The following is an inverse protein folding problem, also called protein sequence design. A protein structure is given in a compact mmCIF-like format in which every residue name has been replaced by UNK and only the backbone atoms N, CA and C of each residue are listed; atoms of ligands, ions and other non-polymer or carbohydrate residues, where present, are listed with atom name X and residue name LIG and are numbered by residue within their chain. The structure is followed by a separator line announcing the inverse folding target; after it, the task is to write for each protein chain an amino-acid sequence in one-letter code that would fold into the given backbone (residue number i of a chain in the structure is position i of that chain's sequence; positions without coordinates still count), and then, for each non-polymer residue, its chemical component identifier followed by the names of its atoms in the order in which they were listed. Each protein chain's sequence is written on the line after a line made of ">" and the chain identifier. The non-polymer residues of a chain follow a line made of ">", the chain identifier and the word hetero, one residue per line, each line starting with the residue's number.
data_IF_350774272959
#
_entry.id   IF_350774272959
#
_cell.length_a   1.000
_cell.length_b   1.000
_cell.length_c   1.000
_cell.angle_alpha   90.00
_cell.angle_beta   90.00
_cell.angle_gamma   90.00
#
_symmetry.space_group_name_H-M   'P 1'
#
loop_
_entity.id
_entity.type
_entity.pdbx_description
1 polymer ?
#
# COMPACT_ATOMS: atom_id res chain seq x y z
N UNK A 1 -53.74 -15.38 85.28
CA UNK A 1 -54.84 -15.04 85.34
C UNK A 1 -54.28 -13.56 84.24
N UNK A 2 -54.70 -14.00 82.93
CA UNK A 2 -55.14 -12.14 82.06
C UNK A 2 -53.97 -11.74 81.04
N UNK A 3 -53.96 -12.91 79.94
CA UNK A 3 -54.47 -11.89 78.52
C UNK A 3 -52.91 -11.44 77.92
N UNK A 4 -52.48 -11.82 76.48
CA UNK A 4 -53.05 -11.92 75.10
C UNK A 4 -53.89 -11.27 74.64
N UNK A 5 -53.42 -10.53 73.29
CA UNK A 5 -53.63 -10.78 72.17
C UNK A 5 -53.54 -8.85 71.10
N UNK A 6 -52.95 -8.74 69.75
CA UNK A 6 -53.32 -8.33 68.59
C UNK A 6 -53.67 -6.74 68.74
N UNK A 7 -53.00 -6.04 67.69
CA UNK A 7 -52.98 -5.94 66.24
C UNK A 7 -52.90 -4.74 65.42
N UNK A 8 -51.62 -4.59 64.71
CA UNK A 8 -51.74 -4.38 63.10
C UNK A 8 -51.60 -2.75 62.97
N UNK A 9 -50.34 -2.32 61.45
CA UNK A 9 -50.71 -1.39 60.40
C UNK A 9 -51.37 0.22 60.64
N UNK A 10 -50.07 0.78 59.92
CA UNK A 10 -49.89 1.50 58.56
C UNK A 10 -48.61 1.93 58.44
N UNK A 11 -48.07 0.96 57.24
CA UNK A 11 -46.98 1.54 56.59
C UNK A 11 -47.41 2.54 54.97
N UNK A 12 -47.26 3.68 54.82
CA UNK A 12 -47.46 3.88 53.64
C UNK A 12 -46.15 4.81 53.31
N UNK A 13 -45.42 4.42 52.80
CA UNK A 13 -43.99 4.55 51.47
C UNK A 13 -44.61 4.84 50.72
N UNK A 14 -44.74 5.41 49.98
CA UNK A 14 -45.03 5.72 48.22
C UNK A 14 -42.83 5.58 48.04
N UNK A 15 -42.88 4.77 47.78
CA UNK A 15 -41.71 4.56 46.50
C UNK A 15 -42.67 4.03 45.49
N UNK A 16 -42.49 5.00 44.84
CA UNK A 16 -43.14 4.90 42.76
C UNK A 16 -41.53 4.07 42.47
N UNK A 17 -41.24 2.56 42.51
CA UNK A 17 -40.83 2.29 41.83
C UNK A 17 -40.88 2.80 40.52
N UNK A 18 -39.58 3.00 39.83
CA UNK A 18 -39.49 2.93 38.36
C UNK A 18 -39.44 1.70 37.67
N UNK A 19 -40.35 0.99 37.63
CA UNK A 19 -40.43 0.18 36.45
C UNK A 19 -39.79 0.63 35.24
N UNK A 20 -38.47 0.69 35.21
CA UNK A 20 -37.71 0.80 33.60
C UNK A 20 -37.86 -1.19 33.24
N UNK A 21 -39.11 -0.47 32.31
CA UNK A 21 -39.38 -1.45 31.80
C UNK A 21 -37.73 -1.98 30.67
N UNK A 22 -37.16 -2.70 31.62
CA UNK A 22 -35.63 -3.06 30.19
C UNK A 22 -36.75 -3.90 29.05
N UNK A 23 -37.08 -3.18 28.14
CA UNK A 23 -37.69 -3.57 26.62
C UNK A 23 -36.56 -4.88 26.36
N UNK A 24 -37.42 -6.05 26.69
CA UNK A 24 -36.68 -6.94 26.27
C UNK A 24 -35.89 -6.76 25.15
N UNK A 25 -35.02 -7.33 24.86
CA UNK A 25 -34.16 -6.71 23.54
C UNK A 25 -34.67 -7.94 22.61
N UNK A 26 -34.88 -8.02 21.53
CA UNK A 26 -35.79 -8.55 20.49
C UNK A 26 -34.56 -9.93 20.25
N UNK A 27 -33.28 -9.52 20.45
CA UNK A 27 -31.99 -10.68 19.96
C UNK A 27 -31.29 -10.70 21.67
N UNK A 28 -30.73 -11.88 21.97
CA UNK A 28 -30.12 -12.18 22.74
C UNK A 28 -28.89 -12.63 22.53
N UNK A 29 -27.37 -12.57 23.09
CA UNK A 29 -26.45 -12.81 22.84
C UNK A 29 -26.04 -13.26 23.92
N UNK A 30 -25.47 -14.72 23.66
CA UNK A 30 -24.59 -15.53 24.84
C UNK A 30 -22.91 -14.93 25.15
N UNK A 31 -22.10 -15.71 25.38
CA UNK A 31 -20.89 -15.28 25.66
C UNK A 31 -20.50 -15.76 24.77
N UNK A 32 -19.23 -14.87 24.03
CA UNK A 32 -18.60 -14.99 22.84
C UNK A 32 -17.66 -15.66 23.32
N UNK A 33 -17.13 -17.03 22.72
CA UNK A 33 -15.83 -17.84 22.92
C UNK A 33 -15.06 -17.53 21.53
N UNK A 34 -14.00 -17.37 21.58
CA UNK A 34 -12.87 -17.27 21.10
C UNK A 34 -11.47 -18.09 21.32
N UNK A 35 -11.70 -19.32 20.54
CA UNK A 35 -10.70 -20.57 20.85
C UNK A 35 -9.43 -20.49 20.82
N UNK A 36 -9.01 -18.91 19.97
CA UNK A 36 -7.19 -19.23 20.20
C UNK A 36 -7.46 -17.18 19.64
N UNK A 37 -6.48 -16.49 20.50
CA UNK A 37 -5.97 -15.50 19.93
C UNK A 37 -5.10 -15.26 19.11
N UNK A 38 -5.09 -15.98 18.25
CA UNK A 38 -3.90 -16.50 17.25
C UNK A 38 -3.50 -15.59 15.94
N UNK A 39 -2.66 -15.38 15.42
CA UNK A 39 -2.68 -15.07 13.56
C UNK A 39 -2.85 -15.85 13.11
N UNK A 40 -3.49 -14.96 12.10
CA UNK A 40 -4.57 -15.66 11.17
C UNK A 40 -6.21 -15.75 11.14
N UNK A 41 -6.91 -16.67 10.74
CA UNK A 41 -8.25 -16.89 10.26
C UNK A 41 -8.37 -17.51 12.08
N UNK A 42 -9.47 -16.45 12.68
CA UNK A 42 -10.14 -17.38 13.75
C UNK A 42 -11.38 -17.36 13.65
N UNK A 43 -12.32 -18.48 14.41
CA UNK A 43 -13.67 -18.40 14.54
C UNK A 43 -14.19 -17.72 15.62
N UNK A 44 -14.96 -16.76 16.18
CA UNK A 44 -15.71 -16.75 17.24
C UNK A 44 -17.01 -17.41 17.36
N UNK A 45 -17.33 -18.03 18.35
CA UNK A 45 -18.97 -18.84 18.82
C UNK A 45 -19.35 -17.95 19.76
N UNK A 46 -20.81 -17.78 19.59
CA UNK A 46 -21.59 -17.27 20.69
C UNK A 46 -23.26 -17.75 20.08
N UNK A 47 -23.48 -17.78 20.79
CA UNK A 47 -25.09 -18.30 20.53
C UNK A 47 -25.96 -17.50 20.62
N UNK A 48 -26.99 -17.09 19.69
CA UNK A 48 -28.18 -15.87 19.48
C UNK A 48 -29.03 -16.50 19.16
N UNK A 49 -30.45 -15.64 20.45
CA UNK A 49 -31.84 -16.17 20.41
C UNK A 49 -32.44 -15.03 20.22
N UNK A 50 -33.51 -15.17 19.20
CA UNK A 50 -34.48 -14.56 18.30
C UNK A 50 -35.98 -14.80 19.47
N UNK A 51 -35.47 -13.56 20.12
CA UNK A 51 -37.29 -13.82 20.95
C UNK A 51 -38.44 -13.02 20.11
N UNK A 52 -38.18 -12.30 19.19
CA UNK A 52 -39.14 -11.63 18.12
C UNK A 52 -40.08 -12.57 17.53
N UNK A 53 -41.28 -12.26 17.25
CA UNK A 53 -41.88 -13.00 15.84
C UNK A 53 -42.04 -12.89 14.82
N UNK A 54 -40.53 -12.06 14.30
CA UNK A 54 -40.19 -12.27 12.71
C UNK A 54 -38.61 -13.02 13.16
N UNK A 55 -38.78 -13.13 11.74
CA UNK A 55 -36.88 -13.59 11.18
C UNK A 55 -35.94 -12.47 11.54
N UNK A 56 -35.18 -12.77 12.26
CA UNK A 56 -34.32 -11.60 12.03
C UNK A 56 -32.86 -11.83 11.15
N UNK A 57 -32.60 -10.69 10.24
CA UNK A 57 -31.40 -11.04 9.69
C UNK A 57 -30.19 -10.31 10.54
N UNK A 58 -29.01 -11.00 10.75
CA UNK A 58 -28.20 -10.46 11.04
C UNK A 58 -27.09 -10.51 10.37
N UNK A 59 -26.07 -9.03 10.50
CA UNK A 59 -24.86 -9.18 9.85
C UNK A 59 -24.32 -9.45 11.15
N UNK A 60 -23.35 -9.99 11.77
CA UNK A 60 -21.91 -10.07 12.43
C UNK A 60 -20.80 -9.08 10.93
N UNK A 61 -20.23 -8.36 12.14
CA UNK A 61 -19.33 -7.52 11.73
C UNK A 61 -18.05 -7.54 12.77
N UNK A 62 -16.98 -8.01 12.35
CA UNK A 62 -15.97 -7.99 13.17
C UNK A 62 -14.41 -6.94 12.92
N UNK A 63 -14.67 -6.24 13.43
CA UNK A 63 -13.58 -5.14 13.02
C UNK A 63 -12.40 -4.82 13.79
N UNK A 64 -11.16 -5.11 13.53
CA UNK A 64 -9.74 -5.38 13.95
C UNK A 64 -8.69 -3.78 13.82
N UNK A 65 -8.07 -3.34 14.09
CA UNK A 65 -7.10 -2.28 14.98
C UNK A 65 -5.87 -2.73 15.40
N UNK A 66 -5.19 -2.67 14.63
CA UNK A 66 -3.52 -2.81 15.28
C UNK A 66 -3.23 -1.31 15.31
N UNK A 67 -2.56 -1.27 16.73
CA UNK A 67 -1.59 -0.65 17.57
C UNK A 67 -0.55 -0.91 17.39
N UNK A 68 0.49 -1.42 16.36
CA UNK A 68 1.76 -1.81 16.18
C UNK A 68 2.66 -1.36 16.73
N UNK A 69 4.11 -1.27 16.19
CA UNK A 69 5.38 -0.49 16.57
C UNK A 69 5.87 -0.26 15.12
N UNK A 70 5.42 -0.55 14.52
CA UNK A 70 6.02 0.07 12.86
C UNK A 70 4.52 0.02 11.87
N UNK A 71 3.49 -0.97 12.13
CA UNK A 71 2.56 -0.90 11.39
C UNK A 71 1.39 -1.15 12.38
N UNK A 72 0.26 -0.67 11.69
CA UNK A 72 -1.20 -0.42 12.11
C UNK A 72 -2.06 -1.24 11.17
N UNK A 73 -2.10 -2.24 10.77
CA UNK A 73 -3.22 -3.07 9.84
C UNK A 73 -4.27 -2.92 10.57
N UNK A 74 -5.39 -2.64 9.30
CA UNK A 74 -6.76 -2.79 9.69
C UNK A 74 -7.43 -3.89 9.17
N UNK A 75 -8.04 -4.39 9.83
CA UNK A 75 -9.09 -5.66 9.41
C UNK A 75 -10.35 -5.54 9.59
N UNK A 76 -11.44 -5.85 8.74
CA UNK A 76 -13.22 -5.96 8.51
C UNK A 76 -13.70 -6.84 7.87
N UNK A 77 -14.07 -8.02 8.29
CA UNK A 77 -14.88 -9.01 7.49
C UNK A 77 -16.79 -8.95 7.98
N UNK A 78 -17.49 -9.46 7.04
CA UNK A 78 -18.60 -9.25 7.57
C UNK A 78 -19.30 -11.26 7.24
N UNK A 79 -19.99 -11.33 8.10
CA UNK A 79 -21.12 -12.51 8.15
C UNK A 79 -22.24 -12.60 8.28
N UNK A 80 -23.15 -13.42 7.39
CA UNK A 80 -24.56 -13.15 7.38
C UNK A 80 -25.41 -14.32 7.93
N UNK A 81 -26.25 -14.21 9.13
CA UNK A 81 -27.06 -14.74 9.20
C UNK A 81 -28.84 -15.01 9.37
N UNK A 82 -29.56 -15.82 9.03
CA UNK A 82 -31.01 -15.54 9.42
C UNK A 82 -31.18 -16.39 10.60
N UNK A 83 -32.21 -15.99 11.55
CA UNK A 83 -32.33 -16.53 12.80
C UNK A 83 -33.97 -16.51 13.11
N UNK A 84 -34.55 -17.91 12.95
CA UNK A 84 -36.26 -17.63 12.68
C UNK A 84 -36.35 -17.19 13.83
N UNK A 85 -38.08 -16.90 13.88
CA UNK A 85 -38.52 -16.21 15.15
C UNK A 85 -38.92 -17.80 16.43
N UNK A 86 -38.30 -16.91 17.68
CA UNK A 86 -37.89 -18.03 18.55
C UNK A 86 -37.19 -18.87 18.62
N UNK A 87 -36.26 -19.17 17.80
CA UNK A 87 -35.17 -19.93 17.63
C UNK A 87 -33.61 -19.18 18.17
N UNK A 88 -32.55 -20.35 18.39
CA UNK A 88 -31.55 -19.72 19.10
C UNK A 88 -30.21 -20.54 17.91
N UNK A 89 -29.48 -19.85 17.13
CA UNK A 89 -28.54 -20.22 16.46
C UNK A 89 -27.03 -20.02 17.06
N UNK A 90 -26.06 -20.33 16.59
CA UNK A 90 -24.97 -20.46 16.89
C UNK A 90 -24.62 -19.76 15.31
N UNK A 91 -23.32 -18.85 15.67
CA UNK A 91 -23.13 -17.65 14.97
C UNK A 91 -21.61 -18.16 14.96
N UNK A 92 -20.55 -17.98 13.77
CA UNK A 92 -19.60 -18.37 13.72
C UNK A 92 -18.39 -17.19 13.47
N UNK A 93 -18.57 -16.00 13.60
CA UNK A 93 -18.01 -14.83 12.90
C UNK A 93 -16.47 -14.97 12.70
N UNK A 94 -16.09 -14.72 11.36
CA UNK A 94 -15.14 -14.71 11.21
C UNK A 94 -14.06 -13.62 11.73
N UNK A 95 -13.25 -13.54 12.25
CA UNK A 95 -11.72 -12.75 12.70
C UNK A 95 -10.59 -13.49 12.04
N UNK A 96 -10.15 -12.22 11.62
CA UNK A 96 -8.75 -12.16 10.21
C UNK A 96 -8.19 -11.70 11.17
N UNK A 97 -6.92 -11.67 11.89
CA UNK A 97 -6.13 -11.57 12.68
C UNK A 97 -4.20 -11.43 11.85
N UNK A 98 -4.35 -10.66 11.26
CA UNK A 98 -2.82 -10.53 10.56
C UNK A 98 -1.60 -10.78 11.63
N UNK A 99 -0.44 -11.06 10.87
CA UNK A 99 0.53 -11.54 11.63
C UNK A 99 1.66 -10.37 11.97
N UNK A 100 1.50 -9.52 12.92
CA UNK A 100 1.77 -7.77 13.50
C UNK A 100 2.07 -8.33 14.91
N UNK A 101 2.78 -7.60 15.18
CA UNK A 101 2.99 -7.44 16.98
C UNK A 101 2.49 -6.08 17.46
N UNK A 102 2.49 -5.87 18.89
CA UNK A 102 1.63 -4.98 19.73
C UNK A 102 0.28 -4.94 19.81
N UNK A 103 -0.51 -3.81 20.18
CA UNK A 103 -2.39 -3.91 20.54
C UNK A 103 -2.95 -4.15 19.61
N UNK A 104 -3.78 -5.28 19.61
CA UNK A 104 -4.95 -5.32 18.50
C UNK A 104 -6.60 -4.83 19.57
N UNK A 105 -6.94 -4.28 18.98
CA UNK A 105 -8.17 -3.96 19.53
C UNK A 105 -9.42 -4.86 18.41
N UNK A 106 -10.04 -5.85 18.73
CA UNK A 106 -11.03 -6.32 18.13
C UNK A 106 -12.50 -6.10 18.59
N UNK A 107 -13.28 -5.75 17.75
CA UNK A 107 -14.45 -5.35 17.96
C UNK A 107 -15.67 -5.90 17.30
N UNK A 108 -16.46 -6.96 17.77
CA UNK A 108 -17.62 -7.64 17.01
C UNK A 108 -18.87 -6.96 17.45
N UNK A 109 -19.54 -6.36 16.02
CA UNK A 109 -20.67 -5.91 16.57
C UNK A 109 -22.04 -7.07 15.54
N UNK A 110 -22.93 -6.96 15.91
CA UNK A 110 -24.33 -7.73 15.56
C UNK A 110 -25.20 -6.06 15.23
N UNK A 111 -25.57 -6.49 14.02
CA UNK A 111 -26.78 -5.42 13.22
C UNK A 111 -27.74 -6.21 13.01
N UNK A 112 -29.12 -6.09 13.59
CA UNK A 112 -29.99 -6.47 12.75
C UNK A 112 -30.79 -5.98 11.81
N UNK A 113 -30.46 -6.12 10.83
CA UNK A 113 -31.33 -5.80 9.26
C UNK A 113 -32.15 -6.31 8.69
N UNK A 114 -32.85 -5.41 7.84
CA UNK A 114 -34.12 -5.94 7.32
C UNK A 114 -33.58 -6.97 6.19
N UNK A 115 -32.67 -6.57 5.56
CA UNK A 115 -31.86 -7.61 4.15
C UNK A 115 -30.32 -7.04 4.76
N UNK A 116 -30.00 -8.66 4.58
CA UNK A 116 -28.51 -8.61 4.79
C UNK A 116 -27.78 -8.23 3.33
N UNK A 117 -27.93 -7.21 2.43
CA UNK A 117 -27.59 -6.93 1.29
C UNK A 117 -27.63 -5.35 2.07
N UNK A 118 -28.53 -5.09 2.73
CA UNK A 118 -28.92 -3.59 3.22
C UNK A 118 -27.07 -2.74 3.51
N UNK A 119 -27.19 -1.62 3.59
CA UNK A 119 -26.28 -0.62 4.08
C UNK A 119 -26.62 -0.71 5.76
N UNK A 120 -25.59 -1.07 6.07
CA UNK A 120 -25.72 -1.28 7.47
C UNK A 120 -25.30 0.13 8.03
N UNK A 121 -26.64 0.37 9.36
CA UNK A 121 -26.74 1.83 9.69
C UNK A 121 -26.44 1.50 11.16
N UNK A 122 -26.21 2.95 11.95
CA UNK A 122 -25.65 2.58 13.18
C UNK A 122 -26.80 2.76 14.12
N UNK A 123 -28.26 2.76 13.88
CA UNK A 123 -29.30 2.56 15.11
C UNK A 123 -29.56 0.89 15.10
N UNK A 124 -29.22 0.03 14.11
CA UNK A 124 -29.52 -1.51 13.51
C UNK A 124 -28.20 -2.33 14.12
N UNK A 125 -27.25 -1.64 15.34
CA UNK A 125 -27.04 -2.02 15.98
C UNK A 125 -27.58 -3.03 17.33
N UNK A 126 -27.12 -4.14 17.77
CA UNK A 126 -27.94 -5.11 18.31
C UNK A 126 -27.17 -5.26 19.65
N UNK A 127 -25.88 -5.63 19.28
CA UNK A 127 -24.41 -6.04 20.24
C UNK A 127 -23.37 -5.36 19.48
N UNK A 128 -22.88 -5.18 20.71
CA UNK A 128 -21.28 -5.13 20.29
C UNK A 128 -20.75 -5.51 21.46
N UNK A 129 -19.38 -5.68 21.42
CA UNK A 129 -18.31 -6.41 23.04
C UNK A 129 -16.15 -6.02 21.67
N UNK A 130 -15.87 -5.51 22.68
CA UNK A 130 -14.61 -5.32 22.46
C UNK A 130 -13.22 -6.60 23.19
N UNK A 131 -12.61 -6.89 22.53
CA UNK A 131 -11.31 -7.80 22.85
C UNK A 131 -10.13 -6.71 23.15
N UNK A 132 -9.34 -6.76 23.83
CA UNK A 132 -8.54 -6.52 23.71
C UNK A 132 -6.76 -7.58 24.07
N UNK A 133 -6.12 -7.60 22.57
CA UNK A 133 -5.36 -8.45 22.39
C UNK A 133 -3.90 -7.83 22.69
N UNK A 134 -2.57 -8.68 23.31
CA UNK A 134 -1.12 -8.24 22.83
C UNK A 134 -0.48 -9.08 22.15
N UNK A 135 0.38 -8.91 21.22
CA UNK A 135 1.24 -10.03 20.82
C UNK A 135 2.24 -8.94 20.77
N UNK A 136 3.32 -10.19 21.58
CA UNK A 136 4.35 -9.55 21.85
C UNK A 136 5.93 -10.01 20.83
N UNK A 137 6.51 -9.24 20.47
CA UNK A 137 7.57 -9.17 19.98
C UNK A 137 8.47 -10.34 20.22
N UNK A 138 8.61 -11.14 19.62
CA UNK A 138 9.65 -12.47 20.20
C UNK A 138 11.20 -11.67 20.20
N UNK A 139 12.54 -11.70 20.92
CA UNK A 139 13.87 -11.72 21.09
C UNK A 139 14.61 -12.23 19.61
N UNK A 140 13.87 -13.09 19.11
CA UNK A 140 14.49 -13.46 17.79
C UNK A 140 14.02 -13.24 16.79
N UNK A 141 12.74 -12.29 16.83
CA UNK A 141 12.24 -11.42 15.69
C UNK A 141 12.87 -9.91 15.82
N UNK A 142 13.87 -9.62 16.96
CA UNK A 142 13.79 -8.34 17.29
C UNK A 142 15.22 -7.95 15.93
N UNK A 143 16.03 -8.41 15.24
CA UNK A 143 16.93 -8.41 14.57
C UNK A 143 16.23 -7.96 13.11
N UNK A 144 15.34 -8.46 12.55
CA UNK A 144 14.65 -8.14 11.45
C UNK A 144 13.94 -7.02 11.67
N UNK A 145 13.47 -6.11 12.73
CA UNK A 145 12.90 -4.74 12.74
C UNK A 145 13.68 -4.03 12.72
N UNK A 146 14.82 -4.17 13.38
CA UNK A 146 15.68 -3.11 13.81
C UNK A 146 15.98 -2.20 12.30
N UNK A 147 15.86 -3.16 11.62
CA UNK A 147 16.48 -3.23 9.66
C UNK A 147 14.98 -3.06 8.88
N UNK A 148 14.05 -1.82 8.91
CA UNK A 148 13.05 -1.66 8.63
C UNK A 148 12.93 -2.16 6.69
N UNK A 149 11.69 -2.87 7.15
CA UNK A 149 11.51 -3.67 5.02
C UNK A 149 11.06 -2.77 4.29
N UNK A 150 11.59 -2.25 3.42
CA UNK A 150 11.04 -1.21 2.21
C UNK A 150 10.62 -1.64 0.70
N UNK A 151 9.19 -1.26 0.93
CA UNK A 151 8.86 -2.06 -0.40
C UNK A 151 8.52 -1.22 -1.21
N UNK A 152 7.91 -1.19 -2.72
CA UNK A 152 7.85 -0.27 -3.80
C UNK A 152 6.96 0.38 -3.35
N UNK A 153 6.74 1.95 -3.26
CA UNK A 153 5.70 2.77 -3.13
C UNK A 153 4.40 2.27 -3.47
N UNK A 154 3.53 2.89 -2.26
CA UNK A 154 2.39 2.17 -2.32
C UNK A 154 2.03 0.30 -1.65
N UNK A 155 3.03 -0.25 -2.40
CA UNK A 155 2.76 -1.89 -2.07
C UNK A 155 2.84 -2.11 -0.65
N UNK A 156 3.72 -1.53 0.09
CA UNK A 156 3.36 -1.51 1.71
C UNK A 156 2.02 -1.12 2.32
N UNK A 157 1.01 -0.65 1.62
CA UNK A 157 -0.16 -0.18 2.22
C UNK A 157 -1.86 -1.26 1.70
N UNK A 158 -1.19 -2.48 1.08
CA UNK A 158 -1.80 -3.34 0.53
C UNK A 158 -2.25 -4.36 2.04
N UNK A 159 -3.38 -4.91 2.10
CA UNK A 159 -3.51 -5.89 3.00
C UNK A 159 -2.20 -7.29 3.01
N UNK A 160 -1.79 -7.57 2.25
CA UNK A 160 -0.90 -8.37 1.85
C UNK A 160 0.58 -7.99 2.25
N UNK A 161 0.18 -6.53 2.57
CA UNK A 161 2.29 -6.18 3.13
C UNK A 161 2.21 -5.00 4.60
N UNK A 162 0.75 -4.66 4.38
CA UNK A 162 0.28 -4.08 5.33
C UNK A 162 0.74 -4.40 7.42
N UNK A 163 1.45 -5.67 7.01
CA UNK A 163 1.39 -6.26 8.48
C UNK A 163 3.37 -6.95 8.47
N UNK A 164 3.88 -6.54 10.11
CA UNK A 164 5.00 -7.17 10.10
C UNK A 164 5.56 -8.51 9.46
N UNK A 165 5.04 -9.48 9.64
CA UNK A 165 5.09 -10.72 9.43
C UNK A 165 5.36 -11.09 8.11
N UNK A 166 4.32 -10.77 7.54
CA UNK A 166 4.02 -10.72 5.62
C UNK A 166 6.12 -9.87 5.21
N UNK A 167 6.53 -9.10 5.27
CA UNK A 167 7.28 -8.56 5.17
C UNK A 167 8.36 -8.90 5.80
N UNK A 168 8.82 -9.85 7.07
CA UNK A 168 9.74 -10.48 7.40
C UNK A 168 9.86 -11.95 7.04
N UNK A 169 8.63 -12.35 6.54
CA UNK A 169 8.59 -13.74 5.98
C UNK A 169 9.60 -14.14 5.03
N UNK A 170 9.75 -13.18 3.66
CA UNK A 170 10.77 -12.95 2.27
C UNK A 170 11.99 -13.26 3.23
N UNK A 171 12.32 -12.44 3.84
CA UNK A 171 14.24 -12.29 4.59
C UNK A 171 14.23 -13.67 4.77
N UNK A 172 13.38 -14.19 6.01
CA UNK A 172 13.63 -15.80 6.78
C UNK A 172 13.79 -16.57 5.53
N UNK A 173 12.94 -16.50 4.58
CA UNK A 173 12.67 -17.43 3.09
C UNK A 173 14.32 -17.33 2.29
N UNK A 174 14.58 -15.91 2.53
CA UNK A 174 16.01 -15.92 1.86
C UNK A 174 17.19 -15.97 2.41
N UNK A 175 17.10 -15.91 3.86
CA UNK A 175 18.19 -16.85 4.82
C UNK A 175 17.94 -18.25 4.86
N UNK A 176 17.44 -18.78 4.10
CA UNK A 176 16.86 -20.50 3.77
C UNK A 176 16.32 -20.89 4.93
N UNK A 177 15.33 -20.62 5.93
CA UNK A 177 14.70 -20.84 6.70
C UNK A 177 13.53 -21.70 6.39
N UNK A 178 13.22 -22.91 7.47
CA UNK A 178 12.82 -23.78 7.12
C UNK A 178 10.56 -23.07 7.99
N UNK A 179 9.91 -23.43 7.23
CA UNK A 179 8.29 -23.39 7.87
C UNK A 179 8.55 -23.72 9.28
N UNK A 180 9.20 -24.47 10.01
CA UNK A 180 9.43 -24.50 11.40
C UNK A 180 9.97 -23.86 12.09
N UNK A 181 11.15 -23.27 11.68
CA UNK A 181 12.15 -22.74 12.07
C UNK A 181 11.57 -20.95 12.46
N UNK A 182 10.73 -20.49 11.07
CA UNK A 182 9.92 -19.56 10.89
C UNK A 182 8.82 -19.25 12.01
N UNK A 183 8.24 -20.41 12.47
CA UNK A 183 6.90 -21.06 13.30
C UNK A 183 7.60 -20.25 14.68
N UNK A 184 8.88 -21.00 14.96
CA UNK A 184 9.61 -20.64 16.19
C UNK A 184 9.89 -19.26 16.67
N UNK A 185 10.54 -18.82 15.65
CA UNK A 185 10.73 -17.67 15.68
C UNK A 185 9.77 -16.15 16.26
N UNK A 186 9.12 -16.84 15.12
CA UNK A 186 7.44 -15.74 15.37
C UNK A 186 6.90 -16.00 16.25
N UNK A 187 6.88 -16.94 17.27
CA UNK A 187 5.68 -17.86 17.70
C UNK A 187 4.32 -17.50 17.39
N UNK A 188 4.36 -18.21 16.89
CA UNK A 188 3.16 -18.66 15.62
C UNK A 188 3.08 -20.40 15.80
N UNK A 189 1.71 -20.56 14.62
CA UNK A 189 1.43 -21.95 14.41
C UNK A 189 2.15 -21.89 12.71
N UNK A 190 3.04 -23.07 12.68
CA UNK A 190 3.56 -23.82 11.43
C UNK A 190 2.35 -23.72 10.29
N UNK A 191 1.20 -24.09 10.60
CA UNK A 191 -0.05 -24.38 9.42
C UNK A 191 -0.52 -22.55 9.19
N UNK A 192 -0.20 -21.38 10.01
CA UNK A 192 -0.29 -19.97 9.71
C UNK A 192 0.67 -19.43 8.50
N UNK A 193 2.30 -20.04 9.09
CA UNK A 193 3.21 -20.00 8.16
C UNK A 193 3.31 -20.87 7.09
N UNK A 194 2.33 -21.86 6.60
CA UNK A 194 2.44 -22.38 5.34
C UNK A 194 1.28 -22.08 4.87
N UNK A 195 0.09 -21.37 5.46
CA UNK A 195 -0.47 -20.58 4.73
C UNK A 195 -0.46 -19.43 4.02
N UNK A 196 0.47 -18.76 4.72
CA UNK A 196 0.92 -17.84 4.15
C UNK A 196 2.13 -18.06 3.14
N UNK A 197 2.69 -19.16 2.87
CA UNK A 197 3.22 -19.26 1.78
C UNK A 197 2.62 -19.83 0.76
N UNK A 198 1.76 -20.70 0.65
CA UNK A 198 0.81 -20.71 -0.15
C UNK A 198 -0.09 -19.81 -0.72
N UNK A 199 -0.43 -18.63 -0.24
CA UNK A 199 -0.98 -17.67 -0.62
C UNK A 199 0.31 -16.80 -1.26
N UNK A 200 1.51 -16.63 -1.02
CA UNK A 200 2.48 -16.08 -1.84
C UNK A 200 3.13 -16.75 -2.87
N UNK A 201 2.99 -17.94 -2.91
CA UNK A 201 3.20 -18.65 -4.28
C UNK A 201 1.88 -18.85 -4.94
N UNK A 202 0.90 -18.72 -4.86
CA UNK A 202 -0.58 -18.58 -5.23
C UNK A 202 -0.89 -17.53 -6.40
N UNK A 203 0.30 -16.39 -5.82
CA UNK A 203 0.47 -15.10 -5.90
C UNK A 203 2.09 -14.82 -6.94
N UNK A 204 2.79 -15.73 -7.57
CA UNK A 204 4.02 -15.95 -7.88
C UNK A 204 5.14 -15.42 -7.51
N UNK A 205 4.73 -14.88 -6.02
CA UNK A 205 6.29 -14.16 -5.55
C UNK A 205 7.59 -15.43 -4.81
N UNK A 206 6.60 -16.47 -4.53
CA UNK A 206 7.05 -17.51 -4.28
C UNK A 206 7.06 -19.35 -4.74
N UNK A 207 8.19 -19.61 -5.54
CA UNK A 207 7.94 -20.66 -6.49
C UNK A 207 8.83 -21.83 -5.22
N UNK A 208 8.39 -23.17 -5.94
CA UNK A 208 8.64 -24.60 -5.09
C UNK A 208 9.68 -25.37 -6.13
N UNK A 209 10.60 -25.39 -5.73
CA UNK A 209 11.98 -26.01 -6.79
C UNK A 209 12.47 -26.88 -5.63
N UNK A 210 12.00 -28.44 -6.08
CA UNK A 210 12.68 -29.59 -5.20
C UNK A 210 12.34 -29.53 -4.09
N UNK A 211 11.10 -29.31 -3.63
CA UNK A 211 10.53 -29.02 -1.87
C UNK A 211 11.28 -28.10 -1.43
N UNK A 212 12.00 -27.06 -1.98
CA UNK A 212 12.88 -25.72 -1.07
C UNK A 212 12.04 -25.04 -1.74
N UNK A 213 11.26 -23.61 -1.18
CA UNK A 213 11.25 -22.29 -1.62
C UNK A 213 12.30 -21.45 -2.24
N UNK A 214 11.61 -21.17 -3.03
CA UNK A 214 12.86 -20.04 -3.86
C UNK A 214 11.98 -18.63 -4.28
N UNK A 215 12.69 -17.65 -3.87
CA UNK A 215 12.02 -16.07 -4.02
C UNK A 215 12.25 -16.06 -5.67
N UNK A 216 10.45 -15.66 -5.61
CA UNK A 216 11.17 -14.53 -7.72
C UNK A 216 10.82 -13.20 -7.43
N UNK A 217 11.63 -12.43 -6.77
CA UNK A 217 11.55 -11.23 -5.82
C UNK A 217 13.03 -11.26 -4.97
N UNK A 218 13.66 -9.74 -5.14
CA UNK A 218 14.63 -9.75 -4.99
C UNK A 218 14.65 -9.19 -3.47
N UNK A 219 15.43 -9.64 -2.62
CA UNK A 219 15.91 -9.49 -1.20
C UNK A 219 16.77 -8.74 -0.77
N UNK A 220 16.98 -7.21 -0.49
CA UNK A 220 18.07 -6.89 -0.91
C UNK A 220 18.69 -6.57 0.79
N UNK A 221 19.35 -6.96 1.17
CA UNK A 221 20.41 -6.91 2.45
C UNK A 221 20.55 -5.70 2.43
N UNK A 222 20.77 -5.33 4.33
CA UNK A 222 21.27 -3.99 4.66
C UNK A 222 22.76 -3.63 3.80
N UNK A 223 23.33 -4.83 3.91
CA UNK A 223 25.02 -4.80 3.14
C UNK A 223 25.11 -4.33 1.61
N UNK A 224 23.95 -4.97 0.81
CA UNK A 224 23.60 -5.14 -0.30
C UNK A 224 23.63 -3.66 -0.69
N UNK A 225 22.35 -3.21 0.09
CA UNK A 225 21.26 -2.11 -0.31
C UNK A 225 22.15 -0.69 0.07
N UNK A 226 23.34 -1.11 1.00
CA UNK A 226 24.53 -0.11 1.12
C UNK A 226 25.44 0.27 -0.08
N UNK A 227 26.13 -0.88 -0.49
CA UNK A 227 27.03 -1.23 -1.66
C UNK A 227 26.22 -0.12 -3.29
N UNK A 228 24.86 -0.80 -2.93
CA UNK A 228 23.97 -0.27 -4.14
C UNK A 228 23.65 0.57 -4.11
N UNK A 229 23.59 1.53 -2.85
CA UNK A 229 23.62 3.29 -2.61
C UNK A 229 25.00 4.21 -3.20
N UNK A 230 25.77 3.30 -2.48
CA UNK A 230 26.84 4.18 -3.01
C UNK A 230 27.18 4.38 -4.52
N UNK A 231 26.94 3.33 -5.34
CA UNK A 231 27.02 3.15 -6.44
C UNK A 231 25.61 4.19 -7.31
N UNK A 232 24.50 4.40 -6.43
CA UNK A 232 23.50 4.94 -6.78
C UNK A 232 23.49 6.53 -6.74
N UNK A 233 24.58 7.06 -5.25
CA UNK A 233 25.56 8.38 -5.18
C UNK A 233 25.82 8.90 -6.66
N UNK A 234 27.16 8.03 -7.08
CA UNK A 234 28.19 8.73 -7.53
C UNK A 234 27.36 8.74 -9.65
N UNK A 235 26.40 7.65 -9.45
CA UNK A 235 25.49 7.47 -10.89
C UNK A 235 24.63 8.90 -10.68
N UNK A 236 24.43 9.47 -9.60
CA UNK A 236 23.32 10.51 -9.20
C UNK A 236 24.33 11.73 -9.77
N UNK A 237 25.14 12.09 -9.08
CA UNK A 237 26.23 12.69 -9.32
C UNK A 237 26.85 13.11 -10.55
N UNK A 238 27.16 12.28 -11.41
CA UNK A 238 27.47 12.25 -12.91
C UNK A 238 26.10 12.62 -13.32
N UNK A 239 25.05 11.94 -13.35
CA UNK A 239 23.69 12.17 -14.05
C UNK A 239 23.92 13.83 -13.47
N UNK A 240 23.08 14.24 -12.61
CA UNK A 240 23.53 15.70 -11.97
C UNK A 240 24.61 16.55 -12.77
N UNK A 241 25.38 16.39 -13.27
CA UNK A 241 26.47 17.09 -13.49
C UNK A 241 26.60 17.35 -15.59
N UNK A 242 25.69 16.07 -15.78
CA UNK A 242 25.50 15.81 -17.30
C UNK A 242 24.59 17.09 -17.27
N UNK A 243 22.64 16.88 -16.78
CA UNK A 243 22.09 17.37 -17.18
C UNK A 243 22.23 18.64 -16.66
N UNK A 244 22.94 19.43 -15.90
CA UNK A 244 23.25 20.85 -15.35
C UNK A 244 24.15 21.44 -16.82
N UNK A 245 25.00 20.40 -17.33
CA UNK A 245 25.88 20.98 -18.16
C UNK A 245 24.97 21.35 -19.79
N UNK A 246 23.82 20.52 -19.96
CA UNK A 246 22.98 20.74 -20.87
C UNK A 246 21.96 21.68 -20.92
N UNK A 247 21.89 22.23 -19.69
CA UNK A 247 20.76 23.41 -19.53
C UNK A 247 20.89 24.08 -20.94
N UNK A 248 21.74 24.66 -20.91
CA UNK A 248 21.80 25.81 -22.03
C UNK A 248 21.50 25.40 -23.25
N UNK A 249 21.46 24.09 -24.16
CA UNK A 249 21.48 23.41 -25.01
C UNK A 249 19.78 23.21 -24.91
N UNK A 250 19.51 22.87 -23.58
CA UNK A 250 17.79 22.84 -23.51
C UNK A 250 17.05 24.23 -23.77
N UNK A 251 17.29 25.11 -23.30
CA UNK A 251 16.93 26.53 -23.31
C UNK A 251 16.72 26.81 -25.11
N UNK A 252 17.99 26.57 -25.05
CA UNK A 252 18.01 26.97 -26.86
C UNK A 252 17.21 26.04 -27.66
N UNK A 253 16.98 24.79 -27.22
CA UNK A 253 16.27 24.14 -27.96
C UNK A 253 14.40 24.64 -27.72
N UNK A 254 14.09 24.67 -26.98
CA UNK A 254 12.77 25.22 -26.26
C UNK A 254 12.82 26.69 -26.99
N UNK A 255 13.64 27.49 -27.13
CA UNK A 255 13.57 29.01 -27.99
C UNK A 255 13.26 29.00 -29.25
N UNK A 256 13.93 27.84 -30.16
CA UNK A 256 13.81 27.45 -31.51
C UNK A 256 12.22 26.60 -31.77
N UNK A 257 11.76 26.11 -30.50
CA UNK A 257 10.26 25.44 -30.27
C UNK A 257 9.31 26.72 -30.32
N UNK A 258 9.92 27.64 -29.70
CA UNK A 258 8.56 29.00 -29.68
C UNK A 258 8.90 29.77 -30.88
N UNK A 259 9.91 29.70 -31.48
CA UNK A 259 10.25 30.31 -32.93
C UNK A 259 9.39 29.03 -33.52
N UNK A 260 9.05 28.11 -33.84
CA UNK A 260 8.64 27.41 -35.10
C UNK A 260 7.22 27.79 -34.61
N UNK A 261 6.67 28.20 -33.57
CA UNK A 261 5.14 28.38 -33.53
C UNK A 261 4.28 26.63 -32.66
N UNK A 262 5.59 25.89 -32.50
CA UNK A 262 5.24 24.29 -31.37
C UNK A 262 4.79 24.36 -29.85
N UNK A 263 5.73 25.56 -29.27
CA UNK A 263 5.82 25.95 -27.60
C UNK A 263 5.14 27.04 -28.00
N UNK A 264 4.16 27.72 -27.20
CA UNK A 264 3.48 29.16 -26.79
C UNK A 264 4.04 30.29 -26.52
N UNK A 265 4.86 31.31 -26.79
CA UNK A 265 5.35 32.47 -25.95
C UNK A 265 5.09 32.35 -24.26
N UNK A 266 3.52 32.31 -24.23
CA UNK A 266 2.89 32.19 -22.98
C UNK A 266 3.25 31.12 -21.97
N UNK A 267 4.48 30.99 -21.25
CA UNK A 267 4.70 30.20 -20.12
C UNK A 267 3.47 29.29 -19.33
N UNK A 268 2.24 30.33 -18.92
CA UNK A 268 1.08 29.86 -18.01
C UNK A 268 0.09 29.49 -19.07
N UNK A 269 0.58 28.94 -20.20
CA UNK A 269 -0.82 28.06 -21.02
C UNK A 269 -0.21 26.76 -20.24
N UNK A 270 -1.49 26.04 -20.31
CA UNK A 270 -1.10 24.83 -19.08
C UNK A 270 -2.24 23.58 -20.14
N UNK A 271 -2.83 24.43 -21.14
CA UNK A 271 -3.38 23.18 -22.30
C UNK A 271 -2.98 23.15 -23.01
N UNK A 272 -1.93 23.70 -23.87
CA UNK A 272 -0.57 23.32 -24.65
C UNK A 272 0.09 22.21 -24.52
N UNK A 273 0.37 21.63 -25.18
CA UNK A 273 1.38 20.11 -25.64
C UNK A 273 3.16 20.76 -25.17
N UNK A 274 3.50 21.81 -25.66
CA UNK A 274 5.05 22.53 -25.78
C UNK A 274 4.91 23.13 -24.34
N UNK A 275 3.83 23.44 -23.39
CA UNK A 275 4.78 24.74 -22.50
C UNK A 275 4.83 24.22 -21.15
N UNK A 276 4.79 22.68 -21.08
CA UNK A 276 5.33 22.15 -19.65
C UNK A 276 7.34 22.46 -20.04
N UNK A 277 7.75 22.76 -21.43
CA UNK A 277 9.27 23.29 -21.21
C UNK A 277 9.46 24.37 -20.49
N UNK A 278 8.93 25.02 -20.16
CA UNK A 278 9.06 26.05 -19.62
C UNK A 278 9.28 25.86 -17.95
N UNK A 279 8.79 24.48 -17.11
CA UNK A 279 8.89 23.91 -16.17
C UNK A 279 10.00 22.71 -15.85
N UNK A 280 11.32 23.37 -15.56
CA UNK A 280 12.21 22.25 -15.49
C UNK A 280 12.47 21.40 -14.82
N UNK A 281 11.74 21.43 -13.88
CA UNK A 281 11.78 20.91 -12.49
C UNK A 281 10.70 19.82 -13.00
N UNK A 282 9.27 19.28 -12.74
CA UNK A 282 8.82 18.50 -13.52
C UNK A 282 9.46 18.04 -14.61
N UNK A 283 10.13 18.77 -15.87
CA UNK A 283 10.57 18.22 -16.89
C UNK A 283 11.69 17.21 -16.58
N UNK A 284 12.43 17.71 -15.28
CA UNK A 284 13.55 16.80 -15.07
C UNK A 284 13.03 15.74 -14.11
N UNK A 285 12.27 15.94 -13.44
CA UNK A 285 11.45 14.58 -12.88
C UNK A 285 10.64 13.70 -13.17
N UNK A 286 10.11 14.21 -13.60
CA UNK A 286 9.03 13.45 -14.33
C UNK A 286 9.45 12.98 -15.64
N UNK A 287 9.91 13.31 -17.17
CA UNK A 287 10.13 13.56 -17.92
C UNK A 287 11.45 12.66 -18.79
N UNK A 288 12.77 13.47 -18.16
CA UNK A 288 14.07 13.26 -18.16
C UNK A 288 14.53 11.43 -17.28
N UNK A 289 14.13 12.28 -15.85
CA UNK A 289 14.57 10.63 -15.12
C UNK A 289 13.56 9.87 -15.22
N UNK A 290 12.52 9.58 -15.03
CA UNK A 290 11.95 8.76 -14.81
C UNK A 290 10.98 7.96 -16.10
N UNK A 291 10.35 9.17 -17.42
CA UNK A 291 9.67 8.57 -18.43
C UNK A 291 10.99 7.71 -19.52
N UNK A 292 12.03 8.58 -19.84
CA UNK A 292 13.17 8.44 -20.55
C UNK A 292 14.60 7.42 -20.05
N UNK A 293 15.01 8.11 -19.24
CA UNK A 293 16.19 6.99 -18.57
C UNK A 293 15.81 6.26 -17.79
N UNK A 294 14.65 6.26 -16.89
CA UNK A 294 14.31 5.21 -16.16
C UNK A 294 13.78 3.91 -17.08
N UNK A 295 13.08 4.59 -18.09
CA UNK A 295 12.51 3.40 -18.71
C UNK A 295 13.69 2.67 -19.68
N UNK A 296 14.57 3.25 -19.80
CA UNK A 296 15.69 2.51 -21.08
C UNK A 296 16.22 2.03 -20.01
N UNK A 297 16.62 2.30 -18.38
CA UNK A 297 17.29 1.81 -17.33
C UNK A 297 16.49 0.38 -17.10
N UNK A 298 15.52 0.44 -16.41
CA UNK A 298 14.49 -0.15 -16.02
C UNK A 298 13.77 -1.11 -17.04
N UNK A 299 13.55 -0.70 -17.97
CA UNK A 299 12.67 -1.70 -19.04
C UNK A 299 12.89 -1.93 -20.60
N UNK A 300 14.32 -1.09 -20.32
CA UNK A 300 14.94 -0.92 -21.86
C UNK A 300 14.43 -0.38 -23.06
N UNK A 301 13.36 0.60 -22.66
CA UNK A 301 12.94 1.58 -23.15
C UNK A 301 11.37 1.47 -23.48
N UNK A 302 10.97 0.04 -23.03
CA UNK A 302 9.65 -0.16 -22.77
C UNK A 302 8.80 0.99 -22.15
N UNK A 303 7.86 1.12 -22.40
CA UNK A 303 7.04 2.16 -21.63
C UNK A 303 6.72 1.74 -19.69
N UNK A 304 7.18 2.74 -19.11
CA UNK A 304 6.86 2.32 -17.58
C UNK A 304 6.03 2.23 -16.59
N UNK A 305 4.90 1.52 -17.49
CA UNK A 305 3.41 1.06 -16.35
C UNK A 305 3.96 -0.06 -15.52
N UNK A 306 4.37 0.90 -13.94
CA UNK A 306 4.68 -0.04 -12.93
C UNK A 306 3.39 -0.66 -12.18
N UNK A 307 2.36 0.35 -12.23
CA UNK A 307 0.62 -0.25 -11.46
C UNK A 307 -0.29 -0.41 -13.10
N UNK A 308 -0.81 -1.67 -12.95
CA UNK A 308 -1.78 -2.21 -13.45
C UNK A 308 -3.42 -0.93 -13.26
N UNK A 309 -3.55 -0.32 -14.65
CA UNK A 309 -4.92 0.03 -14.87
C UNK A 309 -4.97 1.64 -13.81
N UNK A 310 -4.67 2.00 -13.64
CA UNK A 310 -4.84 3.81 -13.15
C UNK A 310 -5.51 4.17 -11.84
N UNK A 311 -5.10 2.72 -10.92
CA UNK A 311 -5.69 2.72 -9.52
C UNK A 311 -4.22 2.74 -8.60
N UNK A 312 -4.07 4.23 -8.01
CA UNK A 312 -2.69 3.79 -7.14
C UNK A 312 -3.79 3.81 -5.79
N UNK A 313 -4.46 3.03 -5.63
CA UNK A 313 -4.97 2.22 -4.49
C UNK A 313 -5.04 0.88 -4.34
N UNK A 314 -5.25 0.13 -5.90
CA UNK A 314 -5.12 -1.15 -5.56
C UNK A 314 -3.66 -1.58 -6.48
N UNK A 315 -2.68 -1.91 -6.09
CA UNK A 315 -1.30 -1.42 -6.63
C UNK A 315 -0.99 -3.39 -6.98
N UNK A 316 -1.01 -3.69 -8.37
CA UNK A 316 -0.55 -4.93 -8.56
C UNK A 316 1.51 -4.95 -9.32
N UNK A 317 2.29 -5.19 -9.20
CA UNK A 317 3.53 -4.63 -9.41
C UNK A 317 4.62 -6.22 -9.42
N UNK A 318 4.27 -6.95 -9.77
CA UNK A 318 5.16 -8.07 -9.71
C UNK A 318 6.43 -8.15 -9.95
N UNK A 319 6.41 -7.60 -11.25
CA UNK A 319 7.66 -7.61 -11.90
C UNK A 319 8.80 -6.03 -11.17
N UNK A 320 8.50 -5.05 -11.04
CA UNK A 320 8.82 -4.36 -9.53
C UNK A 320 9.22 -4.40 -8.33
N UNK A 321 8.61 -5.77 -8.07
CA UNK A 321 8.02 -5.88 -6.63
C UNK A 321 9.93 -6.16 -6.12
N UNK A 322 10.62 -5.91 -4.56
CA UNK A 322 11.31 -6.05 -4.09
C UNK A 322 11.35 -5.77 -2.74
N UNK A 323 12.26 -6.38 -1.83
CA UNK A 323 12.43 -6.08 -0.32
C UNK A 323 13.69 -5.67 -0.26
N UNK A 324 14.04 -4.42 0.75
CA UNK A 324 14.96 -3.47 0.81
C UNK A 324 15.19 -3.56 2.39
N UNK A 325 16.08 -4.11 3.26
CA UNK A 325 15.95 -4.13 4.55
C UNK A 325 17.14 -2.62 4.61
N UNK A 326 16.68 -2.24 5.70
CA UNK A 326 17.47 -1.27 6.36
C UNK A 326 16.69 0.41 6.19
N UNK A 327 15.62 0.46 5.97
CA UNK A 327 14.38 1.61 6.05
C UNK A 327 14.44 2.30 5.08
N UNK A 328 14.00 3.54 5.49
CA UNK A 328 14.12 4.57 4.14
C UNK A 328 14.81 5.33 3.63
N UNK A 329 16.13 4.90 4.47
CA UNK A 329 17.53 6.02 4.13
C UNK A 329 18.32 5.29 2.95
N UNK A 330 17.57 3.86 2.49
CA UNK A 330 17.78 3.13 1.76
C UNK A 330 16.81 2.55 0.40
N UNK A 331 16.28 4.03 0.51
CA UNK A 331 15.17 3.77 -0.78
C UNK A 331 15.13 5.64 -1.11
N UNK A 332 14.83 5.71 -2.15
CA UNK A 332 14.46 7.01 -2.98
C UNK A 332 13.13 7.54 -2.39
N UNK A 333 12.61 8.52 -2.19
CA UNK A 333 11.40 9.22 -1.75
C UNK A 333 10.40 9.36 -2.95
N UNK A 334 11.42 9.75 -4.23
CA UNK A 334 10.35 9.89 -5.89
C UNK A 334 9.25 8.23 -6.08
N UNK A 335 8.23 8.96 -6.55
CA UNK A 335 7.11 8.33 -6.76
C UNK A 335 6.63 8.95 -8.15
N UNK A 336 6.66 7.85 -8.94
CA UNK A 336 6.18 7.44 -10.48
C UNK A 336 5.08 6.81 -10.78
N UNK A 337 4.59 6.86 -11.10
CA UNK A 337 2.85 5.99 -12.14
C UNK A 337 2.95 6.18 -13.54
N UNK A 338 2.65 5.49 -14.78
CA UNK A 338 2.14 5.86 -15.84
C UNK A 338 1.01 4.76 -16.15
N UNK A 339 0.44 5.53 -16.83
CA UNK A 339 -0.20 4.32 -17.31
C UNK A 339 -0.63 4.62 -19.49
N UNK A 340 -0.59 4.09 -20.35
CA UNK A 340 -1.41 4.24 -21.32
C UNK A 340 -2.45 3.63 -21.55
N UNK A 341 -2.93 3.92 -22.74
CA UNK A 341 -4.28 3.34 -23.12
C UNK A 341 -3.99 3.32 -24.91
N UNK A 342 -5.17 3.50 -25.53
CA UNK A 342 -5.20 3.22 -27.20
C UNK A 342 -4.83 4.61 -27.75
N UNK A 343 -5.03 5.53 -27.05
CA UNK A 343 -5.38 6.86 -27.41
C UNK A 343 -4.76 8.04 -26.62
N UNK A 344 -4.19 8.07 -25.49
CA UNK A 344 -3.67 8.53 -24.20
C UNK A 344 -3.03 7.78 -23.35
N UNK A 345 -2.00 8.78 -22.91
CA UNK A 345 -1.41 8.22 -21.77
C UNK A 345 -0.83 9.56 -20.90
N UNK A 346 -0.71 8.90 -19.45
CA UNK A 346 -1.06 9.60 -18.36
C UNK A 346 0.30 9.17 -17.32
N UNK A 347 1.21 10.47 -17.10
CA UNK A 347 2.27 10.16 -15.75
C UNK A 347 1.99 10.77 -14.82
N UNK A 348 2.41 10.25 -13.52
CA UNK A 348 2.02 10.91 -12.21
C UNK A 348 3.68 10.79 -12.13
N UNK A 349 4.01 12.19 -11.70
CA UNK A 349 5.77 11.95 -10.62
C UNK A 349 5.54 12.91 -9.32
N UNK A 350 6.14 12.27 -8.58
CA UNK A 350 6.51 13.17 -7.12
C UNK A 350 7.82 13.00 -6.68
N UNK A 351 8.13 14.03 -6.00
CA UNK A 351 9.04 14.17 -5.15
C UNK A 351 9.14 13.04 -3.74
N UNK A 352 7.76 12.86 -3.58
CA UNK A 352 7.50 11.62 -2.10
C UNK A 352 6.50 11.27 -2.88
N UNK A 353 6.29 9.92 -2.17
CA UNK A 353 4.85 8.91 -2.38
C UNK A 353 3.82 9.92 -1.78
N UNK A 354 2.52 10.56 -2.91
CA UNK A 354 1.30 11.02 -2.35
C UNK A 354 0.56 10.30 -1.60
N UNK A 355 -0.28 11.50 -0.79
CA UNK A 355 -1.17 10.59 0.46
C UNK A 355 -2.56 10.92 -0.48
N UNK A 356 -3.18 9.79 -0.67
CA UNK A 356 -4.39 9.16 -0.91
C UNK A 356 -5.42 8.87 -0.52
N UNK A 357 -6.58 9.17 -0.40
CA UNK A 357 -7.70 8.51 0.38
C UNK A 357 -8.62 7.44 -0.66
N UNK A 358 -8.00 6.28 -0.29
CA UNK A 358 -9.22 5.15 -0.94
C UNK A 358 -10.07 5.01 0.00
N UNK A 359 -11.35 4.37 -1.30
CA UNK A 359 -12.43 4.14 -0.78
C UNK A 359 -12.28 3.04 -0.02
N UNK A 360 -12.99 2.48 1.32
CA UNK A 360 -12.72 2.12 2.40
C UNK A 360 -13.02 0.36 2.02
N UNK A 361 -13.85 0.24 1.43
CA UNK A 361 -14.22 -1.41 0.61
C UNK A 361 -13.23 -1.46 -0.78
N UNK A 362 -12.01 -0.89 -1.30
CA UNK A 362 -11.52 -1.46 -2.24
C UNK A 362 -10.65 -2.47 -1.94
N UNK A 363 -10.55 -2.73 -1.13
CA UNK A 363 -9.57 -4.10 -0.56
C UNK A 363 -10.48 -5.31 -0.85
N UNK A 364 -11.61 -5.26 -0.94
CA UNK A 364 -12.96 -6.41 -0.93
C UNK A 364 -13.36 -6.26 -2.34
N UNK A 365 -13.17 -5.37 -2.94
CA UNK A 365 -13.17 -5.52 -4.39
C UNK A 365 -12.61 -6.72 -5.22
N UNK A 366 -12.67 -7.85 -5.43
CA UNK A 366 -11.71 -9.06 -5.76
C UNK A 366 -11.27 -8.31 -7.83
N UNK A 367 -10.08 -8.95 -8.22
CA UNK A 367 -9.26 -8.46 -9.37
C UNK A 367 -10.17 -8.51 -10.40
N UNK A 368 -11.63 -8.51 -10.06
CA UNK A 368 -12.23 -8.26 -11.62
C UNK A 368 -13.14 -7.07 -11.33
N UNK A 369 -13.79 -6.33 -10.62
CA UNK A 369 -14.85 -5.15 -10.74
C UNK A 369 -14.14 -3.97 -10.04
N UNK A 370 -14.22 -2.95 -10.94
CA UNK A 370 -14.40 -1.76 -10.90
C UNK A 370 -12.79 -0.34 -10.29
N UNK A 371 -12.49 0.38 -11.04
CA UNK A 371 -11.66 1.65 -10.69
C UNK A 371 -11.65 1.92 -9.27
N UNK A 372 -11.32 1.74 -8.45
CA UNK A 372 -11.29 1.83 -7.01
C UNK A 372 -11.08 3.84 -6.91
N UNK A 373 -12.53 4.32 -6.36
CA UNK A 373 -12.66 5.40 -6.44
C UNK A 373 -11.66 5.64 -5.22
N UNK A 374 -10.65 7.02 -5.52
CA UNK A 374 -9.58 7.82 -4.88
C UNK A 374 -9.52 9.02 -4.84
N UNK A 375 -9.26 9.90 -3.93
CA UNK A 375 -8.45 11.02 -4.09
C UNK A 375 -7.62 11.60 -3.42
N UNK A 376 -6.71 12.53 -3.89
CA UNK A 376 -5.50 12.82 -3.31
C UNK A 376 -5.87 13.93 -1.93
N UNK A 377 -5.13 13.11 -1.07
CA UNK A 377 -5.46 14.24 0.36
C UNK A 377 -5.59 16.06 -0.39
N UNK A 378 -5.66 17.35 -0.13
CA UNK A 378 -5.41 18.26 -0.82
C UNK A 378 -3.78 18.96 -1.00
N UNK A 379 -3.15 18.71 -0.15
CA UNK A 379 -2.03 19.32 -0.29
C UNK A 379 -0.87 18.62 -1.00
N UNK A 380 -1.46 17.45 -1.93
CA UNK A 380 -0.99 16.28 -2.94
C UNK A 380 -1.67 16.58 -3.80
N UNK A 381 -2.46 17.31 -4.51
CA UNK A 381 -3.37 17.40 -5.61
C UNK A 381 -2.11 17.54 -6.63
N UNK A 382 -1.82 17.18 -7.74
CA UNK A 382 -0.65 17.81 -8.77
C UNK A 382 -1.09 18.45 -9.75
N UNK A 383 -0.40 18.99 -9.62
CA UNK A 383 -0.18 20.05 -11.05
C UNK A 383 0.25 19.64 -12.36
N UNK A 384 -1.04 20.01 -12.92
CA UNK A 384 -1.71 18.80 -14.26
C UNK A 384 -0.74 19.62 -15.60
N UNK A 385 -0.30 19.41 -16.72
CA UNK A 385 0.10 19.87 -17.66
C UNK A 385 -0.61 18.89 -18.40
N UNK A 386 -0.76 19.34 -20.01
CA UNK A 386 -1.55 18.73 -21.45
C UNK A 386 0.25 18.29 -21.81
N UNK A 387 0.55 17.55 -22.67
CA UNK A 387 1.98 16.83 -22.88
C UNK A 387 1.38 16.30 -24.51
N UNK A 388 2.69 16.92 -25.80
CA UNK A 388 2.49 16.19 -26.76
C UNK A 388 3.99 16.14 -26.83
N UNK A 389 4.26 14.47 -26.47
CA UNK A 389 5.39 14.28 -26.70
C UNK A 389 6.56 14.13 -27.75
N UNK A 390 5.73 14.52 -29.06
CA UNK A 390 6.97 14.71 -30.71
C UNK A 390 7.30 16.12 -30.09
N UNK A 391 6.85 17.29 -29.64
CA UNK A 391 7.08 18.25 -29.03
C UNK A 391 8.81 18.34 -28.09
N UNK A 392 8.07 18.06 -26.55
CA UNK A 392 8.59 17.41 -25.45
C UNK A 392 9.98 16.93 -25.62
N UNK A 393 9.90 15.36 -26.92
CA UNK A 393 11.01 14.49 -26.93
C UNK A 393 11.97 15.52 -27.24
N UNK A 394 12.22 16.55 -28.34
CA UNK A 394 13.15 16.97 -29.12
C UNK A 394 14.09 17.97 -27.70
N UNK A 395 13.27 18.46 -26.43
CA UNK A 395 14.10 18.80 -25.51
C UNK A 395 14.51 18.56 -24.36
N UNK A 396 14.15 16.91 -24.48
CA UNK A 396 14.57 15.92 -23.60
C UNK A 396 15.50 15.04 -24.16
N UNK A 397 15.94 15.03 -25.35
CA UNK A 397 16.85 14.51 -26.16
C UNK A 397 18.50 15.33 -25.43
N UNK A 398 17.91 16.39 -25.96
CA UNK A 398 18.92 17.61 -25.78
C UNK A 398 19.62 17.24 -24.37
N UNK A 399 18.79 17.12 -23.36
CA UNK A 399 19.62 16.95 -22.11
C UNK A 399 20.34 15.86 -21.45
N UNK A 400 19.78 14.38 -22.03
CA UNK A 400 20.22 13.35 -21.89
C UNK A 400 21.28 12.26 -22.62
N UNK A 401 21.15 13.29 -24.07
CA UNK A 401 21.63 12.07 -25.29
C UNK A 401 23.53 11.70 -24.38
N UNK A 402 24.27 12.55 -23.52
CA UNK A 402 25.75 12.39 -23.32
C UNK A 402 25.34 11.00 -22.26
N UNK A 403 24.40 10.74 -21.84
CA UNK A 403 23.96 9.78 -20.02
C UNK A 403 24.03 8.40 -20.90
N UNK A 404 23.85 8.08 -22.35
CA UNK A 404 23.87 6.94 -22.22
C UNK A 404 24.83 5.65 -22.06
N UNK A 405 26.53 6.05 -22.32
CA UNK A 405 27.51 5.11 -21.62
C UNK A 405 27.46 5.21 -20.00
N UNK A 406 26.30 6.10 -19.36
CA UNK A 406 26.69 6.09 -17.61
C UNK A 406 25.32 5.52 -17.26
N UNK A 407 24.09 5.20 -18.26
CA UNK A 407 22.89 3.90 -17.74
C UNK A 407 23.76 2.26 -18.27
N UNK A 408 24.77 2.52 -19.02
CA UNK A 408 25.34 0.83 -19.08
C UNK A 408 26.50 0.64 -18.08
N UNK A 409 27.19 1.36 -18.11
CA UNK A 409 28.00 1.49 -16.72
C UNK A 409 27.42 0.90 -15.41
N UNK A 410 26.22 1.89 -14.94
CA UNK A 410 25.77 1.51 -13.40
C UNK A 410 24.98 0.80 -13.91
N UNK A 411 24.34 -0.21 -15.43
CA UNK A 411 23.64 -1.47 -15.13
C UNK A 411 24.08 -2.60 -14.48
N UNK A 412 25.67 -2.65 -15.56
CA UNK A 412 26.80 -3.02 -14.90
C UNK A 412 27.72 -3.29 -13.73
N UNK A 413 27.88 -2.26 -13.60
CA UNK A 413 28.32 -2.18 -11.58
C UNK A 413 26.85 -2.99 -10.97
N UNK A 414 25.91 -2.17 -11.12
CA UNK A 414 24.49 -2.93 -10.13
C UNK A 414 24.65 -4.33 -10.50
N UNK A 415 24.80 -4.77 -11.52
CA UNK A 415 25.24 -6.31 -11.83
C UNK A 415 25.72 -6.86 -10.69
N UNK A 416 27.19 -6.71 -11.15
CA UNK A 416 28.49 -6.90 -10.13
C UNK A 416 28.01 -6.71 -8.68
N UNK A 417 27.53 -5.75 -8.33
CA UNK A 417 27.50 -5.79 -6.99
C UNK A 417 26.14 -7.20 -6.24
N UNK A 418 25.01 -7.21 -6.96
CA UNK A 418 23.90 -8.11 -6.82
C UNK A 418 24.28 -9.57 -7.18
N UNK A 419 25.49 -9.70 -7.65
CA UNK A 419 26.07 -11.11 -8.00
C UNK A 419 26.94 -11.54 -6.93
N UNK A 420 27.62 -10.69 -6.72
CA UNK A 420 28.04 -11.18 -4.83
C UNK A 420 27.22 -11.20 -3.88
N UNK A 421 26.34 -10.85 -4.08
CA UNK A 421 25.09 -11.02 -2.97
C UNK A 421 24.21 -12.16 -3.46
N UNK A 422 24.79 -12.85 -4.19
CA UNK A 422 23.94 -13.91 -5.02
C UNK A 422 22.81 -14.22 -5.95
N UNK A 423 22.79 -12.85 -6.42
CA UNK A 423 21.39 -12.92 -7.42
C UNK A 423 22.11 -13.13 -8.84
N UNK A 424 21.60 -14.27 -9.22
CA UNK A 424 22.34 -14.54 -10.54
C UNK A 424 21.89 -13.10 -11.46
N UNK A 425 20.43 -12.38 -11.51
CA UNK A 425 20.00 -11.46 -12.69
C UNK A 425 19.34 -10.49 -11.70
N UNK A 426 19.67 -9.16 -12.28
CA UNK A 426 19.00 -8.12 -11.62
C UNK A 426 17.53 -8.03 -11.93
N UNK A 427 16.48 -8.43 -11.17
CA UNK A 427 14.92 -7.92 -11.95
C UNK A 427 14.64 -6.77 -12.05
N UNK A 428 13.82 -6.44 -12.75
CA UNK A 428 12.76 -5.07 -13.03
C UNK A 428 12.78 -4.44 -11.54
N UNK A 429 12.61 -4.75 -10.30
CA UNK A 429 12.55 -4.43 -9.27
C UNK A 429 13.63 -3.94 -8.37
N UNK A 430 14.88 -5.10 -8.73
CA UNK A 430 15.86 -4.46 -8.19
C UNK A 430 16.98 -3.09 -8.79
N UNK A 431 16.40 -3.10 -9.98
CA UNK A 431 16.72 -1.99 -11.40
C UNK A 431 15.97 -0.62 -10.47
N UNK A 432 14.27 -1.17 -10.64
CA UNK A 432 13.89 0.02 -10.24
C UNK A 432 13.89 0.97 -8.73
N UNK A 433 14.46 -0.05 -7.45
CA UNK A 433 14.87 0.33 -6.51
C UNK A 433 16.00 1.49 -6.36
N UNK A 434 16.92 0.63 -7.25
CA UNK A 434 18.16 1.56 -7.55
C UNK A 434 18.07 2.38 -8.23
N UNK A 435 16.51 3.18 -9.22
CA UNK A 435 16.61 3.83 -9.82
C UNK A 435 15.72 5.46 -9.24
N UNK A 436 15.46 4.68 -8.42
CA UNK A 436 14.68 5.48 -7.51
C UNK A 436 15.28 6.29 -6.63
N UNK A 437 16.45 5.54 -6.22
CA UNK A 437 17.76 6.47 -4.92
C UNK A 437 18.16 7.38 -6.35
N UNK A 438 18.66 6.79 -6.91
CA UNK A 438 19.40 7.66 -8.41
C UNK A 438 18.74 8.95 -8.74
N UNK A 439 17.59 8.82 -9.02
CA UNK A 439 16.30 9.79 -9.42
C UNK A 439 16.06 10.88 -8.48
N UNK A 440 15.57 10.34 -7.12
CA UNK A 440 15.48 10.97 -5.86
C UNK A 440 16.83 11.90 -5.73
N UNK A 441 18.08 11.02 -5.32
CA UNK A 441 19.36 12.09 -5.14
C UNK A 441 19.57 13.36 -6.52
N UNK A 442 19.44 12.79 -7.98
CA UNK A 442 19.75 13.28 -8.99
C UNK A 442 19.00 15.20 -8.74
N UNK A 443 17.69 14.91 -8.44
CA UNK A 443 16.93 15.76 -8.37
C UNK A 443 17.25 16.91 -7.09
N UNK A 444 17.38 16.14 -5.86
CA UNK A 444 18.03 17.20 -4.79
C UNK A 444 19.34 17.76 -4.90
N UNK A 445 20.46 17.00 -6.05
CA UNK A 445 21.36 17.56 -6.46
C UNK A 445 21.54 18.91 -7.30
N UNK A 446 20.34 19.09 -8.47
CA UNK A 446 20.26 19.53 -9.05
C UNK A 446 19.54 21.07 -8.16
N UNK A 447 18.58 20.93 -7.80
CA UNK A 447 17.74 21.73 -6.44
C UNK A 447 19.26 22.22 -6.05
N UNK A 448 19.99 21.82 -5.05
CA UNK A 448 20.84 22.13 -4.09
C UNK A 448 21.73 22.86 -4.70
N UNK A 449 22.26 22.70 -5.79
CA UNK A 449 22.86 23.44 -6.67
C UNK A 449 22.50 24.78 -7.76
N UNK A 450 21.26 24.73 -7.48
CA UNK A 450 20.57 25.67 -8.54
C UNK A 450 20.46 25.85 -9.43
N UNK A 451 20.24 24.55 -10.21
CA UNK A 451 20.30 24.44 -11.90
C UNK A 451 19.18 24.35 -12.09
N UNK A 452 18.18 24.07 -10.98
CA UNK A 452 16.93 24.02 -11.09
C UNK A 452 15.81 24.45 -9.94
N UNK A 453 14.81 24.96 -10.23
CA UNK A 453 14.17 25.19 -8.78
C UNK A 453 12.84 24.39 -8.53
N UNK A 454 12.84 24.13 -7.30
CA UNK A 454 11.78 23.36 -6.94
C UNK A 454 10.44 23.94 -6.95
N UNK A 455 9.37 22.96 -8.09
CA UNK A 455 8.05 23.87 -8.00
C UNK A 455 7.03 23.20 -7.41
N UNK A 456 5.66 24.17 -7.04
CA UNK A 456 4.55 23.78 -6.14
C UNK A 456 4.89 22.77 -4.72
N UNK A 457 4.04 21.63 -4.70
CA UNK A 457 3.85 20.71 -3.82
C UNK A 457 4.94 19.71 -3.83
N UNK A 458 5.65 19.72 -5.08
CA UNK A 458 6.30 18.49 -5.89
C UNK A 458 5.71 17.49 -6.58
N UNK A 459 4.00 17.88 -6.74
CA UNK A 459 3.14 16.42 -7.51
C UNK A 459 3.06 17.29 -8.73
N UNK A 460 2.85 15.90 -9.49
CA UNK A 460 2.90 16.64 -11.12
C UNK A 460 2.13 15.60 -11.76
N UNK A 461 1.48 16.03 -13.20
CA UNK A 461 0.66 15.04 -13.88
C UNK A 461 0.41 15.89 -15.28
N UNK A 462 1.13 14.68 -16.14
CA UNK A 462 1.13 14.85 -17.66
C UNK A 462 -0.05 13.98 -18.66
N UNK A 463 -0.83 14.71 -18.75
CA UNK A 463 -1.83 14.15 -19.82
C UNK A 463 -1.62 13.95 -21.55
N UNK A 464 -0.77 13.11 -21.66
CA UNK A 464 -0.67 12.85 -23.40
C UNK A 464 -1.68 12.16 -24.44
N UNK A 465 -1.62 12.60 -25.37
CA UNK A 465 -2.91 11.87 -26.76
C UNK A 465 -1.68 11.28 -27.54
N UNK A 466 -1.76 9.84 -27.81
CA UNK A 466 -0.80 9.15 -28.63
C UNK A 466 -1.58 9.71 -29.94
N UNK A 467 -0.78 10.05 -30.85
CA UNK A 467 -1.47 10.38 -32.34
C UNK A 467 -1.84 9.23 -32.76
N UNK A 468 -3.15 9.14 -33.20
CA UNK A 468 -3.53 7.88 -34.18
C UNK A 468 -3.16 8.24 -35.42
N UNK A 469 -2.22 6.96 -35.14
CA UNK A 469 -0.99 6.83 -36.90
C UNK A 469 -2.20 6.21 -37.88
N UNK A 470 -2.32 7.10 -38.58
CA UNK A 470 -3.14 7.11 -40.04
C UNK A 470 -2.63 5.71 -40.76
N UNK A 471 -3.58 5.03 -40.38
CA UNK A 471 -3.39 3.63 -40.95
C UNK A 471 -3.32 3.85 -42.65
#
# INVERSE_FOLDING_TARGET
>A
MRKRFLTVAILSAIMFGQVVCTQERDIYVGEVEVPSWRWGEQRARMEVANRSPLTKFIIAETELQYTGEYLNPNRRAHTCYAIPPGETAWLDPVLVIPGNYGRAQVTLRLFDVVDTMDIILPDQLAYEQHFNITFHLPDGMVPYFQNRIMLPPRVGNLPNFDNEFARTLFVLLNEGKSIGEIADLAICDTSFVKKEIENWTARGYIRIDKGTYKLNVPVISVAEAEAGKQLAVSTSDSLASVIAAQMDTYRKVRDSLIAEGKVPVDSNTFYDGGAILYHTYPVIGGLVLWWDLGSRFISKGEFLTIFRGNDLCNIYTPSFMYFVQGGPVLTGSSFYAANKNKSNYRIYYGDQLPEIKCDPNFLFKGRRKGRVRWEYTPDYIPKAYVMDSSIVRLAIDALVRPADQLLIDAGDSLQIIASSFGHDNITQGYKYWFWNITATRTMSSLVKAGVIERSGNGQFRFDGLIPKENK
#
